data_IF_200651612747
#
_entry.id   IF_200651612747
#
_cell.length_a   1.000
_cell.length_b   1.000
_cell.length_c   1.000
_cell.angle_alpha   90.00
_cell.angle_beta   90.00
_cell.angle_gamma   90.00
#
_symmetry.space_group_name_H-M   'P 1'
#
loop_
_entity.id
_entity.type
_entity.pdbx_description
1 polymer ?
#
# COMPACT_ATOMS: atom_id res chain seq x y z
N UNK A 1 -23.57 11.49 -7.93
CA UNK A 1 -23.04 10.13 -7.78
C UNK A 1 -22.38 9.66 -8.66
N UNK A 2 -22.64 10.21 -10.19
CA UNK A 2 -21.94 9.65 -11.37
C UNK A 2 -20.66 9.50 -11.31
N UNK A 3 -19.94 10.93 -11.18
CA UNK A 3 -18.23 11.10 -10.86
C UNK A 3 -17.21 10.14 -9.79
N UNK A 4 -17.78 10.25 -8.96
CA UNK A 4 -17.06 9.96 -7.43
C UNK A 4 -17.18 8.14 -7.76
N UNK A 5 -17.69 7.66 -8.84
CA UNK A 5 -17.67 6.13 -8.84
C UNK A 5 -16.55 5.84 -10.05
N UNK A 6 -16.85 6.68 -11.27
CA UNK A 6 -15.90 6.56 -11.86
C UNK A 6 -14.26 7.27 -12.21
N UNK A 7 -14.01 7.86 -11.01
CA UNK A 7 -12.89 8.47 -9.92
C UNK A 7 -12.12 7.72 -9.60
N UNK A 8 -12.97 6.63 -9.20
CA UNK A 8 -12.49 5.54 -7.93
C UNK A 8 -12.10 4.08 -9.19
N UNK A 9 -12.81 4.53 -10.57
CA UNK A 9 -12.43 3.25 -11.66
C UNK A 9 -11.39 3.09 -12.16
N UNK A 10 -11.09 4.68 -12.63
CA UNK A 10 -10.12 5.10 -13.33
C UNK A 10 -8.33 5.07 -12.36
N UNK A 11 -9.19 5.38 -11.00
CA UNK A 11 -7.49 4.86 -10.43
C UNK A 11 -7.11 3.57 -10.12
N UNK A 12 -7.70 2.38 -10.55
CA UNK A 12 -7.41 1.29 -10.23
C UNK A 12 -6.99 0.84 -11.77
N UNK A 13 -6.50 1.40 -12.91
CA UNK A 13 -6.59 1.40 -14.66
C UNK A 13 -5.12 -0.13 -14.33
N UNK A 14 -4.54 0.01 -13.47
CA UNK A 14 -2.97 -0.45 -13.24
C UNK A 14 -3.21 -1.82 -13.30
N UNK A 15 -4.14 -1.95 -12.04
CA UNK A 15 -4.39 -3.53 -11.14
C UNK A 15 -5.33 -3.61 -12.26
N UNK A 16 -6.52 -3.63 -13.09
CA UNK A 16 -7.16 -4.13 -13.97
C UNK A 16 -6.32 -4.75 -15.34
N UNK A 17 -5.32 -3.81 -15.67
CA UNK A 17 -4.06 -4.14 -16.46
C UNK A 17 -3.52 -5.66 -16.02
N UNK A 18 -2.91 -5.34 -14.98
CA UNK A 18 -2.14 -6.54 -14.70
C UNK A 18 -3.39 -7.98 -14.47
N UNK A 19 -4.16 -7.68 -13.93
CA UNK A 19 -5.41 -8.52 -13.91
C UNK A 19 -5.96 -9.48 -15.00
N UNK A 20 -6.09 -8.41 -15.99
CA UNK A 20 -6.27 -8.97 -17.48
C UNK A 20 -5.11 -9.87 -18.20
N UNK A 21 -3.45 -9.36 -17.54
CA UNK A 21 -2.45 -9.69 -17.94
C UNK A 21 -2.53 -11.43 -17.80
N UNK A 22 -2.87 -11.35 -16.32
CA UNK A 22 -2.70 -12.70 -16.06
C UNK A 22 -3.93 -13.97 -16.31
N UNK A 23 -4.95 -13.36 -16.43
CA UNK A 23 -5.85 -14.06 -17.36
C UNK A 23 -5.59 -13.93 -18.77
N UNK A 24 -5.34 -13.59 -19.49
CA UNK A 24 -4.92 -13.64 -21.15
C UNK A 24 -3.57 -14.67 -20.97
N UNK A 25 -2.52 -14.77 -20.25
CA UNK A 25 -1.73 -15.85 -20.01
C UNK A 25 -2.21 -16.85 -19.73
N UNK A 26 -3.27 -17.45 -18.49
CA UNK A 26 -3.63 -18.63 -18.42
C UNK A 26 -4.85 -19.29 -19.57
N UNK A 27 -4.87 -18.83 -20.68
CA UNK A 27 -5.89 -18.41 -21.76
C UNK A 27 -5.50 -18.98 -22.89
N UNK A 28 -3.54 -18.54 -22.98
CA UNK A 28 -3.39 -18.85 -24.01
C UNK A 28 -2.38 -20.28 -24.05
N UNK A 29 -2.44 -20.60 -24.71
CA UNK A 29 -1.98 -22.37 -25.85
C UNK A 29 -0.92 -22.86 -24.99
N UNK A 30 0.10 -22.13 -24.67
CA UNK A 30 1.54 -22.22 -23.99
C UNK A 30 1.40 -22.54 -22.82
N UNK A 31 -0.15 -22.31 -21.82
CA UNK A 31 -0.44 -22.23 -20.16
C UNK A 31 -1.02 -23.73 -19.96
N UNK A 32 -1.52 -24.67 -21.31
CA UNK A 32 -2.06 -25.87 -21.48
C UNK A 32 -0.51 -26.90 -21.54
N UNK A 33 0.53 -25.99 -21.69
CA UNK A 33 1.74 -27.03 -21.45
C UNK A 33 2.33 -27.16 -20.64
N UNK A 34 1.86 -26.64 -19.45
CA UNK A 34 2.71 -26.29 -17.95
C UNK A 34 2.28 -27.27 -17.32
N UNK A 35 2.87 -27.80 -16.15
CA UNK A 35 1.96 -28.53 -15.22
C UNK A 35 1.39 -27.90 -14.38
N UNK A 36 0.66 -28.33 -13.32
CA UNK A 36 -0.51 -27.72 -12.42
C UNK A 36 0.57 -26.87 -11.16
N UNK A 37 2.05 -27.57 -11.12
CA UNK A 37 2.67 -27.15 -10.12
C UNK A 37 3.23 -25.33 -10.97
N UNK A 38 4.12 -26.14 -11.69
CA UNK A 38 4.11 -24.50 -12.65
C UNK A 38 3.26 -23.20 -12.63
N UNK A 39 1.57 -23.96 -12.92
CA UNK A 39 0.74 -22.98 -13.07
C UNK A 39 0.29 -22.07 -11.94
N UNK A 40 0.31 -23.00 -10.82
CA UNK A 40 0.59 -22.66 -9.39
C UNK A 40 1.71 -21.75 -8.60
N UNK A 41 3.03 -21.28 -9.26
CA UNK A 41 3.89 -20.85 -8.72
C UNK A 41 3.71 -19.90 -9.38
N UNK A 42 3.86 -19.38 -11.38
CA UNK A 42 3.29 -18.45 -11.20
C UNK A 42 1.68 -17.74 -10.88
N UNK A 43 1.04 -18.19 -10.60
CA UNK A 43 -0.24 -17.60 -10.02
C UNK A 43 0.10 -17.17 -8.83
N UNK A 44 1.17 -17.46 -8.03
CA UNK A 44 1.26 -17.38 -7.00
C UNK A 44 2.11 -15.74 -7.11
N UNK A 45 3.10 -16.19 -7.72
CA UNK A 45 3.50 -14.89 -7.99
C UNK A 45 3.37 -13.70 -8.74
N UNK A 46 2.55 -13.76 -9.29
CA UNK A 46 1.42 -12.75 -10.32
C UNK A 46 0.18 -12.44 -9.43
N UNK A 47 -0.54 -13.23 -8.44
CA UNK A 47 -1.22 -12.73 -7.90
C UNK A 47 -0.48 -11.90 -6.72
N UNK A 48 0.37 -12.16 -6.00
CA UNK A 48 1.00 -11.11 -4.63
C UNK A 48 0.93 -10.07 -5.34
N UNK A 49 2.12 -9.82 -6.64
CA UNK A 49 1.91 -8.68 -7.37
C UNK A 49 0.53 -7.79 -7.89
N UNK A 50 -0.32 -8.70 -8.20
CA UNK A 50 -1.65 -7.75 -7.96
C UNK A 50 -2.46 -7.15 -6.81
N UNK A 51 -2.32 -7.88 -5.71
CA UNK A 51 -2.20 -7.91 -4.55
C UNK A 51 -1.54 -6.49 -4.02
N UNK A 52 -0.45 -6.47 -4.43
CA UNK A 52 0.80 -5.20 -4.56
C UNK A 52 0.25 -3.96 -5.05
N UNK A 53 -0.33 -4.24 -6.35
CA UNK A 53 -0.58 -2.92 -7.25
C UNK A 53 -2.47 -2.58 -6.75
N UNK A 54 -3.14 -2.84 -6.51
CA UNK A 54 -4.46 -2.95 -5.78
C UNK A 54 -3.97 -1.88 -4.55
N UNK A 55 -3.23 -2.34 -3.70
CA UNK A 55 -2.91 -1.49 -2.37
C UNK A 55 -2.62 -0.20 -2.93
N UNK A 56 -1.68 -0.04 -4.12
CA UNK A 56 -0.96 0.84 -4.35
C UNK A 56 -1.79 1.81 -4.89
N UNK A 57 -2.58 1.70 -5.92
CA UNK A 57 -3.58 2.19 -6.13
C UNK A 57 -4.71 2.41 -5.33
N UNK A 58 -5.12 1.54 -4.51
CA UNK A 58 -5.76 2.10 -3.00
C UNK A 58 -5.07 3.89 -2.66
N UNK A 59 -3.62 3.45 -1.99
CA UNK A 59 -3.28 4.62 -1.83
C UNK A 59 -3.07 6.20 -2.39
N UNK A 60 -2.83 5.68 -3.49
CA UNK A 60 -3.09 6.98 -5.06
C UNK A 60 -4.19 7.59 -5.01
N UNK A 61 -5.27 7.00 -4.69
CA UNK A 61 -6.37 7.42 -5.04
C UNK A 61 -7.05 8.34 -3.35
N UNK A 62 -6.71 7.59 -2.33
CA UNK A 62 -6.58 8.59 -1.41
C UNK A 62 -5.31 9.79 -1.40
N UNK A 63 -4.40 9.48 -2.21
CA UNK A 63 -3.68 10.66 -1.85
C UNK A 63 -4.34 12.30 -2.87
N UNK A 64 -4.64 11.53 -3.84
CA UNK A 64 -5.88 12.84 -4.46
C UNK A 64 -7.17 13.12 -4.09
N UNK A 65 -7.67 12.55 -3.27
CA UNK A 65 -8.63 12.63 -2.54
C UNK A 65 -8.26 13.11 -0.86
N UNK A 66 -6.87 13.38 -0.84
CA UNK A 66 -6.94 13.92 0.90
C UNK A 66 -7.09 15.71 0.66
N UNK A 67 -7.74 16.11 1.88
CA UNK A 67 -8.22 17.40 1.40
C UNK A 67 -7.19 17.92 2.36
N UNK A 68 -7.06 19.12 2.50
CA UNK A 68 -6.14 20.23 2.97
C UNK A 68 -7.19 20.23 4.32
N UNK A 69 -6.16 20.35 5.44
CA UNK A 69 -6.75 20.83 6.79
C UNK A 69 -6.90 22.12 6.61
N UNK A 70 -7.94 23.40 7.37
CA UNK A 70 -7.57 24.31 7.32
C UNK A 70 -6.49 24.81 8.58
N UNK A 71 -6.53 24.07 9.36
CA UNK A 71 -5.38 23.83 10.46
C UNK A 71 -4.66 23.24 11.08
N UNK A 72 -3.63 22.92 11.30
CA UNK A 72 -3.11 21.62 11.91
C UNK A 72 -2.03 22.02 12.82
N UNK A 73 -2.03 21.89 14.49
CA UNK A 73 -1.07 22.33 15.20
C UNK A 73 -0.67 20.68 16.21
N UNK A 74 0.70 21.18 16.33
CA UNK A 74 1.33 19.80 17.00
C UNK A 74 0.72 20.04 18.69
N UNK A 75 1.55 18.58 18.63
CA UNK A 75 1.42 18.09 20.39
C UNK A 75 2.19 19.65 21.38
N UNK A 76 3.06 20.47 20.81
CA UNK A 76 4.27 21.14 21.08
C UNK A 76 3.52 22.62 20.76
N UNK A 77 1.60 22.74 20.99
CA UNK A 77 1.20 24.00 20.72
C UNK A 77 1.41 24.41 19.22
N UNK A 78 2.33 24.21 18.26
CA UNK A 78 3.07 25.05 17.16
C UNK A 78 2.13 24.76 15.80
N UNK A 79 1.53 25.81 15.43
CA UNK A 79 0.77 25.97 14.04
C UNK A 79 1.89 25.58 12.65
N UNK A 80 1.08 24.24 11.97
CA UNK A 80 1.83 24.60 10.69
C UNK A 80 0.99 24.93 9.85
N UNK A 81 2.06 26.12 9.31
CA UNK A 81 1.39 26.83 8.51
C UNK A 81 1.61 26.38 6.71
N UNK A 82 2.52 26.15 6.71
CA UNK A 82 3.02 25.72 5.03
C UNK A 82 2.58 24.25 5.03
N UNK A 83 2.10 23.65 3.71
CA UNK A 83 1.71 22.23 3.38
C UNK A 83 2.52 22.19 2.36
N UNK A 84 2.82 21.03 1.91
CA UNK A 84 3.74 20.43 1.00
C UNK A 84 2.54 19.43 0.24
N UNK A 85 2.36 19.47 -0.50
CA UNK A 85 1.90 17.97 -1.75
C UNK A 85 2.85 17.06 -1.61
N UNK A 86 1.66 15.66 -2.27
CA UNK A 86 3.33 15.20 -2.40
C UNK A 86 3.98 14.16 -1.80
N UNK A 87 4.34 15.05 -0.71
CA UNK A 87 5.38 13.93 0.53
C UNK A 87 5.53 12.72 0.28
N UNK A 88 6.35 11.76 -0.16
CA UNK A 88 5.82 10.04 -0.34
C UNK A 88 7.23 9.85 0.77
N UNK A 89 6.54 8.41 0.69
CA UNK A 89 7.41 7.71 1.97
C UNK A 89 7.02 5.73 1.34
N UNK A 90 8.58 5.43 1.76
CA UNK A 90 7.87 4.01 1.48
C UNK A 90 6.91 2.75 2.37
N UNK A 91 6.77 1.96 2.36
CA UNK A 91 6.10 1.23 3.50
C UNK A 91 5.97 -0.07 3.01
N UNK A 92 6.63 -0.93 3.54
CA UNK A 92 6.97 -2.68 3.25
C UNK A 92 5.36 -3.04 4.10
N UNK A 93 4.88 -4.12 3.57
CA UNK A 93 3.65 -4.70 3.57
C UNK A 93 3.66 -6.25 3.68
N UNK A 94 2.77 -6.52 3.92
CA UNK A 94 2.35 -8.05 3.59
C UNK A 94 2.46 -8.34 1.95
N UNK A 95 1.99 -7.61 1.38
CA UNK A 95 2.21 -7.73 -0.07
C UNK A 95 3.00 -7.46 -0.77
N UNK A 96 4.31 -6.52 -0.12
CA UNK A 96 5.54 -6.14 -0.93
C UNK A 96 5.61 -4.80 -0.31
N UNK A 97 6.21 -4.27 -1.15
CA UNK A 97 6.85 -2.92 -0.49
C UNK A 97 5.87 -1.41 -1.54
N UNK A 98 5.14 -0.65 -1.42
CA UNK A 98 4.55 -0.03 -1.33
C UNK A 98 4.93 1.54 -0.98
N UNK A 99 4.28 2.57 -2.06
CA UNK A 99 4.57 4.10 -1.50
C UNK A 99 3.40 4.78 -1.19
N UNK A 100 3.62 5.74 0.02
CA UNK A 100 2.39 6.61 0.41
C UNK A 100 2.63 7.56 -0.01
N UNK A 101 1.79 8.40 -0.86
CA UNK A 101 2.07 9.93 -0.91
C UNK A 101 0.95 10.73 0.26
N UNK A 102 0.92 12.12 0.46
CA UNK A 102 0.29 12.83 1.27
C UNK A 102 0.87 14.09 1.69
N UNK A 103 -0.10 14.68 2.24
CA UNK A 103 0.56 16.28 2.79
C UNK A 103 1.40 16.24 3.75
N UNK A 104 2.02 17.07 3.46
CA UNK A 104 2.98 17.33 5.10
C UNK A 104 2.94 18.68 5.37
N UNK A 105 2.80 18.80 6.93
CA UNK A 105 2.12 20.44 7.59
C UNK A 105 3.69 20.72 8.06
N UNK A 106 3.97 21.53 7.70
CA UNK A 106 5.47 22.25 7.92
C UNK A 106 5.46 23.48 8.90
N UNK A 107 6.25 23.65 9.86
CA UNK A 107 6.43 24.72 10.72
C UNK A 107 8.33 24.88 10.89
N UNK A 108 8.71 26.23 11.09
CA UNK A 108 9.91 25.93 11.15
C UNK A 108 10.50 25.62 12.67
N UNK A 109 11.35 24.44 12.76
CA UNK A 109 12.18 24.30 13.55
C UNK A 109 11.86 23.29 14.28
N UNK A 110 10.70 22.50 13.77
CA UNK A 110 9.90 21.08 14.29
C UNK A 110 9.54 20.44 13.51
N UNK A 111 9.33 19.06 13.81
CA UNK A 111 9.02 17.66 12.86
C UNK A 111 8.19 18.27 11.79
N UNK A 112 7.85 17.66 10.87
CA UNK A 112 6.48 17.69 10.15
C UNK A 112 5.33 17.04 10.66
N UNK A 113 4.65 17.21 10.51
CA UNK A 113 3.18 16.86 10.62
C UNK A 113 2.55 16.02 9.75
N UNK A 114 1.96 15.05 9.54
CA UNK A 114 1.32 14.22 8.59
C UNK A 114 -0.37 13.75 9.04
N UNK A 115 -1.29 14.07 9.13
CA UNK A 115 -2.19 14.22 9.33
C UNK A 115 -2.92 12.58 8.90
N UNK A 116 -2.76 12.27 7.41
CA UNK A 116 -3.22 11.28 6.55
C UNK A 116 -2.01 9.75 7.34
N UNK A 117 -1.11 10.34 8.23
CA UNK A 117 -0.11 8.56 8.91
C UNK A 117 -1.71 8.32 9.58
N UNK A 118 -2.33 9.14 10.74
CA UNK A 118 -3.12 8.92 11.53
C UNK A 118 -4.18 8.07 11.33
N UNK A 119 -5.16 8.66 10.27
CA UNK A 119 -6.10 7.95 9.83
C UNK A 119 -5.77 6.66 9.28
N UNK A 120 -4.55 6.38 9.02
CA UNK A 120 -4.27 4.87 8.08
C UNK A 120 -3.48 4.30 9.16
N UNK A 121 -3.32 5.10 10.61
CA UNK A 121 -2.43 3.75 11.31
C UNK A 121 -1.10 3.39 11.41
N UNK A 122 -0.65 4.53 10.23
CA UNK A 122 1.01 4.36 9.76
C UNK A 122 2.04 4.38 10.87
N UNK A 123 2.65 3.46 11.21
CA UNK A 123 3.83 3.04 11.70
C UNK A 123 4.64 4.62 11.63
N UNK A 124 5.68 4.77 12.23
CA UNK A 124 6.89 5.57 11.83
C UNK A 124 7.94 4.86 11.30
N UNK A 125 8.18 3.63 11.14
CA UNK A 125 8.87 2.80 10.30
C UNK A 125 8.70 2.34 8.79
N UNK A 126 9.48 1.38 8.48
CA UNK A 126 9.24 1.21 6.97
C UNK A 126 8.24 0.30 7.08
N UNK A 127 7.94 -0.80 8.28
CA UNK A 127 7.46 -2.15 8.17
C UNK A 127 5.82 -1.58 8.28
N UNK A 128 4.92 -2.15 7.76
CA UNK A 128 3.30 -1.93 8.03
C UNK A 128 2.86 -3.00 9.50
N UNK A 129 1.64 -2.41 9.91
CA UNK A 129 2.07 -3.09 11.71
C UNK A 129 1.16 -4.70 10.97
N UNK A 130 0.53 -4.65 9.81
CA UNK A 130 -0.01 -6.16 9.13
C UNK A 130 0.90 -7.09 9.15
N UNK A 131 2.27 -6.26 8.80
CA UNK A 131 3.90 -7.33 8.37
C UNK A 131 4.53 -7.73 9.54
N UNK A 132 4.45 -6.69 10.41
CA UNK A 132 4.86 -7.14 12.05
C UNK A 132 4.13 -7.76 12.38
N UNK A 133 2.78 -8.32 12.49
CA UNK A 133 1.79 -8.78 13.62
C UNK A 133 2.30 -10.41 12.52
N UNK A 134 2.14 -10.68 11.08
CA UNK A 134 3.09 -11.59 10.50
C UNK A 134 4.28 -12.08 11.32
N UNK A 135 5.10 -11.46 11.02
CA UNK A 135 6.66 -11.63 11.49
C UNK A 135 6.76 -12.16 13.26
N UNK A 136 5.84 -11.72 13.49
CA UNK A 136 5.78 -12.36 15.10
C UNK A 136 5.20 -13.27 15.05
N UNK A 137 3.75 -13.67 14.58
CA UNK A 137 3.20 -14.85 14.51
C UNK A 137 4.57 -15.85 14.11
N UNK A 138 4.86 -16.06 12.94
CA UNK A 138 6.25 -17.00 12.25
C UNK A 138 6.99 -17.12 13.40
N UNK A 139 7.99 -16.11 13.75
CA UNK A 139 8.66 -16.14 15.05
C UNK A 139 8.38 -17.16 16.08
N UNK A 140 7.43 -17.31 16.52
CA UNK A 140 6.09 -18.24 17.36
C UNK A 140 6.82 -19.50 17.01
N UNK A 141 6.26 -20.19 15.29
CA UNK A 141 6.01 -20.53 15.28
C UNK A 141 7.29 -21.60 15.07
N UNK A 142 8.55 -21.05 14.60
CA UNK A 142 9.68 -21.83 14.11
C UNK A 142 10.70 -21.69 15.74
N UNK A 143 10.15 -21.05 16.44
CA UNK A 143 10.75 -21.32 18.03
C UNK A 143 10.47 -22.52 18.57
N UNK A 144 9.13 -23.09 17.88
CA UNK A 144 8.44 -24.44 18.09
C UNK A 144 9.14 -25.92 17.30
N UNK A 145 9.29 -25.41 16.47
CA UNK A 145 9.65 -26.00 15.28
C UNK A 145 11.09 -26.55 15.59
N UNK A 146 11.95 -25.76 16.15
CA UNK A 146 13.48 -26.22 16.28
C UNK A 146 13.63 -26.66 17.85
N UNK A 147 12.37 -26.96 18.51
CA UNK A 147 12.18 -27.64 19.49
C UNK A 147 11.82 -29.00 19.95
N UNK A 148 11.56 -29.36 18.58
CA UNK A 148 11.14 -31.04 18.20
C UNK A 148 12.21 -31.93 17.83
#
# INVERSE_FOLDING_TARGET
>A
MSGYAQEAVEGFERSRVRFEQIVAGLAAAEAGEQTHAQLEEHLAGEGRELLRQLLQDHLDLRAVRERRAPQVVGADQVAHTRVEPDHRRGLVTVFGQVTVARMAYRAPGVPNLYPADEWLNLPGGLHSLGLRKLAAAESVRGSFETAA
#
